data_IF_962064597430
#
_entry.id   IF_962064597430
#
_cell.length_a   1.000
_cell.length_b   1.000
_cell.length_c   1.000
_cell.angle_alpha   90.00
_cell.angle_beta   90.00
_cell.angle_gamma   90.00
#
_symmetry.space_group_name_H-M   'P 1'
#
loop_
_entity.id
_entity.type
_entity.pdbx_description
1 polymer ?
#
# COMPACT_ATOMS: atom_id res chain seq x y z
N UNK A 1 2.97 9.04 17.56
CA UNK A 1 2.20 9.58 16.51
C UNK A 1 1.58 8.12 15.67
N UNK A 2 1.16 7.40 15.32
CA UNK A 2 0.81 6.12 14.53
C UNK A 2 0.95 6.35 13.03
N UNK A 3 1.94 5.14 13.06
CA UNK A 3 2.09 4.68 11.62
C UNK A 3 1.33 3.40 11.07
N UNK A 4 0.13 3.16 10.21
CA UNK A 4 -0.09 1.73 9.88
C UNK A 4 0.03 1.08 8.48
N UNK A 5 0.59 0.57 8.30
CA UNK A 5 0.99 -0.21 6.69
C UNK A 5 -0.30 -0.98 6.54
N UNK A 6 -0.75 -0.50 5.95
CA UNK A 6 -2.15 -1.27 4.46
C UNK A 6 -1.69 -2.10 3.78
N UNK A 7 -1.64 -3.32 3.73
CA UNK A 7 -1.27 -3.88 3.06
C UNK A 7 -1.98 -5.12 2.36
N UNK A 8 -1.25 -5.90 1.28
CA UNK A 8 -2.02 -7.50 1.06
C UNK A 8 -1.93 -7.20 -0.70
N UNK A 9 -2.36 -8.20 -1.42
CA UNK A 9 -2.00 -8.16 -3.18
C UNK A 9 -2.83 -6.93 -3.56
N UNK A 10 -2.19 -6.83 -5.14
CA UNK A 10 -3.45 -6.04 -5.86
C UNK A 10 -4.77 -6.94 -5.86
N UNK A 11 -5.51 -6.04 -6.21
CA UNK A 11 -7.22 -5.68 -5.95
C UNK A 11 -7.49 -6.41 -4.87
N UNK A 12 -6.82 -6.54 -3.63
CA UNK A 12 -7.38 -6.43 -2.01
C UNK A 12 -8.22 -5.69 -1.49
N UNK A 13 -8.81 -4.53 -2.17
CA UNK A 13 -9.26 -3.62 -1.55
C UNK A 13 -8.71 -2.52 -0.79
N UNK A 14 -7.25 -2.58 -0.44
CA UNK A 14 -6.85 -1.57 0.23
C UNK A 14 -7.67 -0.10 -0.37
N UNK A 15 -6.96 0.57 -1.00
CA UNK A 15 -7.94 1.65 -1.58
C UNK A 15 -9.31 2.14 -0.94
N UNK A 16 -10.40 1.32 -1.26
CA UNK A 16 -11.63 0.63 -0.67
C UNK A 16 -11.82 0.95 0.57
N UNK A 17 -11.00 0.31 1.29
CA UNK A 17 -10.67 0.57 2.97
C UNK A 17 -10.26 1.53 3.05
N UNK A 18 -9.22 2.28 2.56
CA UNK A 18 -8.06 3.62 3.11
C UNK A 18 -8.99 4.79 3.61
N UNK A 19 -10.05 5.44 2.62
CA UNK A 19 -11.14 6.36 2.91
C UNK A 19 -11.81 5.92 4.30
N UNK A 20 -12.32 4.92 5.10
CA UNK A 20 -12.93 4.72 6.13
C UNK A 20 -11.66 4.91 7.56
N UNK A 21 -10.89 4.65 7.02
CA UNK A 21 -9.39 4.31 8.33
C UNK A 21 -8.76 5.79 8.40
N UNK A 22 -8.42 6.60 7.18
CA UNK A 22 -8.33 8.11 7.66
C UNK A 22 -9.07 9.16 8.13
N UNK A 23 -10.42 8.67 7.65
CA UNK A 23 -11.76 9.21 8.96
C UNK A 23 -12.06 8.84 9.76
N UNK A 24 -12.25 7.50 10.31
CA UNK A 24 -11.98 7.45 11.73
C UNK A 24 -10.97 7.58 12.66
N UNK A 25 -9.56 7.33 11.95
CA UNK A 25 -8.33 7.54 13.25
C UNK A 25 -7.59 8.85 12.59
N UNK A 26 -7.71 10.18 11.73
CA UNK A 26 -7.62 11.08 11.78
C UNK A 26 -6.09 10.57 10.83
N UNK A 27 -5.98 9.96 9.88
CA UNK A 27 -4.77 9.37 9.62
C UNK A 27 -4.31 10.36 8.37
N UNK A 28 -3.08 11.02 8.00
CA UNK A 28 -2.65 11.42 6.73
C UNK A 28 -2.54 9.92 5.54
N UNK A 29 -3.15 10.08 4.79
CA UNK A 29 -3.56 8.62 3.50
C UNK A 29 -2.16 8.96 2.74
N UNK A 30 -0.93 8.10 2.60
CA UNK A 30 0.01 8.37 1.72
C UNK A 30 0.23 6.88 0.84
N UNK A 31 -0.72 6.59 -0.40
CA UNK A 31 -0.87 6.07 -1.52
C UNK A 31 0.63 6.59 -2.32
N UNK A 32 1.19 5.51 -2.47
CA UNK A 32 2.53 5.54 -3.37
C UNK A 32 2.33 5.43 -5.36
N UNK A 33 1.15 4.67 -5.04
CA UNK A 33 0.46 4.35 -6.47
C UNK A 33 -0.11 5.71 -6.84
N UNK A 34 -0.65 6.62 -5.89
CA UNK A 34 -1.89 7.86 -5.92
C UNK A 34 -0.59 8.91 -6.67
N UNK A 35 0.47 8.71 -5.51
CA UNK A 35 1.54 9.66 -5.45
C UNK A 35 2.06 9.75 -7.09
N UNK A 36 2.92 8.38 -7.41
CA UNK A 36 3.37 7.87 -8.59
C UNK A 36 2.48 8.56 -9.94
N UNK A 37 1.36 8.23 -9.54
CA UNK A 37 0.19 8.53 -10.91
C UNK A 37 0.49 9.86 -11.29
N UNK A 38 0.14 10.80 -10.34
CA UNK A 38 -0.02 12.01 -10.25
C UNK A 38 1.25 13.04 -11.01
N UNK A 39 2.29 12.52 -10.46
CA UNK A 39 3.50 13.09 -10.79
C UNK A 39 3.84 12.65 -12.62
N UNK A 40 3.18 11.40 -12.65
CA UNK A 40 2.99 11.11 -14.33
C UNK A 40 2.09 12.09 -15.31
N UNK A 41 0.33 12.20 -14.40
CA UNK A 41 -0.04 12.78 -15.15
C UNK A 41 0.53 14.61 -15.21
N UNK A 42 1.43 15.17 -14.18
CA UNK A 42 1.90 16.29 -14.37
C UNK A 42 2.82 16.27 -15.15
N UNK A 43 3.48 15.13 -15.85
CA UNK A 43 4.78 15.18 -16.48
C UNK A 43 6.18 15.89 -15.87
N UNK A 44 6.19 15.04 -14.87
CA UNK A 44 7.32 15.68 -13.91
C UNK A 44 8.63 14.61 -14.36
N UNK A 45 10.14 15.05 -14.73
CA UNK A 45 10.76 14.35 -14.48
C UNK A 45 11.07 12.68 -13.65
N UNK A 46 10.25 12.51 -12.47
CA UNK A 46 9.90 11.45 -11.66
C UNK A 46 8.84 10.75 -12.17
N UNK A 47 7.33 11.59 -12.46
CA UNK A 47 6.71 10.93 -13.77
C UNK A 47 7.17 10.02 -14.84
N UNK A 48 8.17 10.87 -15.42
CA UNK A 48 8.64 10.02 -16.86
C UNK A 48 9.19 9.11 -16.61
N UNK A 49 10.05 8.53 -15.62
CA UNK A 49 10.99 7.95 -15.20
C UNK A 49 9.87 6.21 -15.10
N UNK A 50 9.17 6.79 -13.51
CA UNK A 50 7.91 5.91 -13.49
C UNK A 50 7.31 5.17 -14.11
N UNK A 51 7.09 6.20 -15.46
CA UNK A 51 5.83 5.87 -16.37
C UNK A 51 6.12 3.95 -16.54
N UNK A 52 7.35 4.00 -17.50
CA UNK A 52 7.23 2.38 -18.09
C UNK A 52 7.48 1.25 -16.89
N UNK A 53 7.69 1.69 -15.91
CA UNK A 53 7.74 0.72 -14.92
C UNK A 53 6.48 0.06 -14.20
N UNK A 54 5.33 1.24 -13.86
CA UNK A 54 4.29 1.39 -13.63
C UNK A 54 3.26 0.59 -14.54
N UNK A 55 3.33 0.91 -15.57
CA UNK A 55 2.60 0.32 -17.41
C UNK A 55 3.04 -1.27 -17.27
N UNK A 56 4.15 -1.30 -16.61
CA UNK A 56 4.89 -2.95 -17.15
C UNK A 56 4.40 -3.70 -15.56
N UNK A 57 3.84 -2.96 -14.69
CA UNK A 57 3.61 -3.68 -13.14
C UNK A 57 5.08 -3.99 -12.46
N UNK A 58 5.87 -3.36 -12.80
CA UNK A 58 7.05 -3.13 -12.24
C UNK A 58 7.18 -2.28 -10.57
N UNK A 59 7.90 -2.92 -9.60
CA UNK A 59 8.14 -1.64 -8.76
C UNK A 59 9.08 -0.21 -9.55
N UNK A 60 9.17 0.98 -8.73
CA UNK A 60 9.81 1.84 -8.83
C UNK A 60 10.78 1.81 -8.04
N UNK A 61 12.02 2.31 -8.20
CA UNK A 61 13.69 1.71 -7.23
C UNK A 61 13.13 2.45 -6.29
N UNK A 62 13.63 1.07 -4.62
CA UNK A 62 13.60 1.92 -3.84
C UNK A 62 13.94 3.27 -3.43
N UNK A 63 14.66 3.82 -3.33
CA UNK A 63 15.28 5.21 -2.96
C UNK A 63 14.34 6.06 -3.47
N UNK A 64 14.15 5.99 -4.18
CA UNK A 64 13.11 6.83 -5.06
C UNK A 64 11.69 7.42 -4.10
N UNK A 65 10.82 5.78 -3.92
CA UNK A 65 9.83 5.61 -3.26
C UNK A 65 10.21 5.89 -1.93
N UNK A 66 11.01 5.85 -1.33
CA UNK A 66 12.27 5.76 0.41
C UNK A 66 11.40 7.68 0.53
N UNK A 67 12.71 8.24 -0.73
CA UNK A 67 12.32 9.86 -0.71
C UNK A 67 11.13 10.61 -0.89
N UNK A 68 10.02 9.67 -1.26
CA UNK A 68 8.67 10.28 -1.49
C UNK A 68 7.84 10.44 -0.15
N UNK A 69 8.06 9.61 0.45
CA UNK A 69 7.96 8.89 1.79
C UNK A 69 8.09 9.97 2.97
N UNK A 70 9.97 10.09 2.98
CA UNK A 70 10.19 10.94 3.98
C UNK A 70 10.08 12.63 3.38
N UNK A 71 9.66 12.91 2.68
CA UNK A 71 9.27 14.71 2.11
C UNK A 71 8.28 14.20 2.84
N UNK A 72 6.99 13.97 2.37
CA UNK A 72 5.62 13.49 2.72
C UNK A 72 5.84 13.47 4.38
N UNK A 73 6.43 12.93 5.10
CA UNK A 73 6.79 12.98 6.51
C UNK A 73 6.99 14.53 7.14
N UNK A 74 7.91 15.07 6.39
CA UNK A 74 8.11 16.15 7.06
C UNK A 74 7.22 17.43 6.50
N UNK A 75 6.89 17.47 5.56
CA UNK A 75 5.98 18.07 5.09
C UNK A 75 4.17 18.28 5.78
N UNK A 76 3.57 17.29 6.28
CA UNK A 76 2.18 16.81 6.47
C UNK A 76 2.42 17.44 7.87
N UNK A 77 1.50 18.27 8.42
CA UNK A 77 1.68 18.58 9.95
C UNK A 77 -0.01 18.20 10.43
N UNK A 78 -0.04 18.14 11.65
CA UNK A 78 -1.61 18.39 12.07
C UNK A 78 -2.55 17.03 12.10
N UNK A 79 -1.74 15.90 11.82
CA UNK A 79 -2.39 14.56 11.83
C UNK A 79 -2.27 13.42 12.83
N UNK A 80 -2.90 12.90 13.20
CA UNK A 80 -2.87 11.57 14.39
C UNK A 80 -1.47 10.68 13.89
N UNK A 81 -1.38 10.39 12.25
CA UNK A 81 -0.45 9.50 11.98
C UNK A 81 -1.12 9.17 10.12
N UNK A 82 -0.32 7.71 9.83
CA UNK A 82 -0.10 7.91 8.48
C UNK A 82 -0.72 6.77 7.91
N UNK A 83 -1.19 6.67 7.15
CA UNK A 83 -1.99 5.34 6.46
C UNK A 83 -0.88 5.14 4.96
N UNK A 84 0.47 4.12 5.15
CA UNK A 84 0.63 3.60 4.31
C UNK A 84 0.31 2.60 3.20
N UNK A 85 0.30 3.29 1.97
CA UNK A 85 -0.64 1.84 1.30
C UNK A 85 0.49 2.15 -0.10
N UNK A 86 0.79 0.69 -0.19
CA UNK A 86 1.51 0.09 -1.23
C UNK A 86 2.75 0.67 -1.10
N UNK A 87 3.36 0.92 0.39
CA UNK A 87 4.69 0.78 0.85
C UNK A 87 4.82 0.78 2.16
N UNK A 88 5.67 -0.24 2.79
CA UNK A 88 6.74 -1.00 1.80
C UNK A 88 6.21 -1.77 0.77
N UNK A 89 6.97 -2.67 -0.08
CA UNK A 89 6.58 -3.25 -0.98
C UNK A 89 8.23 -4.47 -1.13
N UNK A 90 9.12 -3.77 -0.64
CA UNK A 90 10.43 -4.88 -0.30
C UNK A 90 10.69 -4.87 0.88
N UNK A 91 11.80 -5.86 1.59
CA UNK A 91 12.32 -6.10 2.73
C UNK A 91 13.18 -4.52 2.78
N UNK A 92 13.90 -4.19 1.78
CA UNK A 92 14.56 -2.95 1.73
C UNK A 92 14.19 -1.99 2.56
N UNK A 93 12.62 -1.61 2.06
CA UNK A 93 11.79 -0.32 2.01
C UNK A 93 11.31 -0.52 3.47
N UNK A 94 10.79 -1.76 3.74
CA UNK A 94 10.41 -2.28 5.42
C UNK A 94 11.65 -1.59 6.42
N UNK A 95 12.52 -2.13 6.24
CA UNK A 95 13.93 -1.61 6.85
C UNK A 95 14.15 -0.03 6.65
N UNK A 96 14.15 0.48 5.64
CA UNK A 96 14.21 2.04 5.42
C UNK A 96 13.22 2.69 6.27
N UNK A 97 11.77 2.03 5.90
CA UNK A 97 10.62 2.95 7.45
C UNK A 97 11.14 2.82 8.63
N UNK A 98 11.54 1.38 9.06
CA UNK A 98 11.88 1.73 10.45
C UNK A 98 13.12 2.32 10.92
N UNK A 99 14.07 2.14 10.10
CA UNK A 99 15.09 3.83 10.34
C UNK A 99 14.76 4.91 10.08
N UNK A 100 13.59 5.14 9.45
CA UNK A 100 12.85 6.67 9.40
C UNK A 100 12.14 7.02 10.64
N UNK A 101 11.57 5.70 11.22
CA UNK A 101 10.60 6.11 11.98
C UNK A 101 11.12 5.99 13.42
N UNK A 102 12.54 5.38 13.75
CA UNK A 102 13.47 5.08 15.00
C UNK A 102 14.10 6.60 15.09
N UNK A 103 14.55 6.98 13.74
CA UNK A 103 15.34 8.76 13.90
C UNK A 103 14.07 9.41 14.13
N UNK A 104 13.19 9.20 14.34
CA UNK A 104 12.14 10.25 14.98
C UNK A 104 11.49 9.45 16.69
N UNK A 105 11.64 8.42 17.14
CA UNK A 105 11.42 8.16 18.61
C UNK A 105 10.41 6.69 17.83
N UNK A 106 9.73 6.85 16.92
CA UNK A 106 8.08 6.23 16.71
C UNK A 106 8.48 4.85 15.91
N UNK A 107 7.54 3.76 15.71
CA UNK A 107 7.76 2.69 15.21
C UNK A 107 6.18 2.54 13.97
N UNK A 108 6.35 2.09 13.24
CA UNK A 108 4.80 1.21 12.94
C UNK A 108 4.03 0.67 13.66
N UNK A 109 2.90 1.37 13.99
CA UNK A 109 2.37 0.63 14.76
C UNK A 109 1.29 -0.62 14.59
N UNK A 110 0.86 -0.96 13.55
CA UNK A 110 0.48 -1.80 13.06
C UNK A 110 0.54 -2.02 11.17
N UNK A 111 0.77 -3.10 11.05
CA UNK A 111 0.41 -3.83 9.69
C UNK A 111 -0.85 -4.41 9.34
N UNK A 112 -1.79 -3.78 8.60
CA UNK A 112 -3.67 -4.16 8.63
C UNK A 112 -3.05 -4.70 7.15
N UNK A 113 -3.58 -6.35 7.03
CA UNK A 113 -3.03 -6.74 5.65
C UNK A 113 -4.35 -7.71 5.31
N UNK A 114 -4.87 -7.07 4.23
CA UNK A 114 -6.06 -7.64 3.45
C UNK A 114 -5.95 -9.01 2.96
N UNK A 115 -6.10 -10.43 3.07
CA UNK A 115 -5.87 -11.18 2.34
C UNK A 115 -7.09 -11.65 1.80
N UNK A 116 -6.66 -11.93 0.29
CA UNK A 116 -7.98 -12.64 -0.48
C UNK A 116 -7.08 -14.31 -1.24
N UNK A 117 -8.01 -14.92 -1.61
CA UNK A 117 -7.58 -15.66 -2.73
C UNK A 117 -7.17 -15.47 -3.90
N UNK A 118 -6.25 -16.19 -4.64
CA UNK A 118 -5.64 -15.64 -5.43
C UNK A 118 -6.67 -15.76 -7.05
N UNK A 119 -7.48 -16.49 -7.06
CA UNK A 119 -8.89 -16.48 -8.16
C UNK A 119 -9.30 -15.53 -7.96
N UNK A 120 -9.64 -14.34 -6.83
CA UNK A 120 -10.40 -13.16 -6.59
C UNK A 120 -9.55 -11.92 -7.09
N UNK A 121 -7.87 -12.24 -6.92
CA UNK A 121 -6.76 -11.10 -7.47
C UNK A 121 -7.75 -10.80 -8.50
N UNK A 122 -7.44 -11.41 -9.73
CA UNK A 122 -7.90 -11.55 -10.76
C UNK A 122 -8.79 -10.79 -11.56
N UNK A 123 -10.10 -11.27 -11.05
CA UNK A 123 -11.90 -10.64 -10.94
C UNK A 123 -11.51 -9.54 -10.48
N UNK A 124 -11.46 -9.07 -9.48
CA UNK A 124 -11.32 -7.68 -9.20
C UNK A 124 -10.59 -6.52 -9.49
N UNK A 125 -9.26 -6.89 -10.17
CA UNK A 125 -8.18 -6.27 -11.04
C UNK A 125 -9.10 -5.71 -12.40
N UNK A 126 -9.68 -6.89 -13.04
CA UNK A 126 -10.78 -6.76 -14.22
C UNK A 126 -12.25 -5.86 -13.82
N UNK A 127 -12.50 -5.80 -12.51
CA UNK A 127 -13.67 -4.64 -12.57
C UNK A 127 -12.94 -3.45 -12.26
N UNK A 128 -11.89 -3.63 -11.50
CA UNK A 128 -11.48 -2.18 -11.38
C UNK A 128 -10.92 -1.43 -12.76
N UNK A 129 -10.40 -2.43 -13.53
CA UNK A 129 -10.11 -1.71 -15.13
C UNK A 129 -11.00 -1.18 -15.79
N UNK A 130 -12.44 -1.75 -15.48
CA UNK A 130 -13.34 -1.13 -16.04
C UNK A 130 -13.62 0.10 -15.12
N UNK A 131 -13.88 0.19 -14.02
CA UNK A 131 -14.66 1.83 -13.49
C UNK A 131 -13.43 2.86 -13.36
N UNK A 132 -12.18 2.46 -13.05
CA UNK A 132 -11.26 3.33 -13.38
C UNK A 132 -10.35 3.48 -14.11
N UNK A 133 -10.70 3.03 -15.00
CA UNK A 133 -9.59 3.12 -15.98
C UNK A 133 -8.39 3.09 -16.29
N UNK A 134 -8.16 1.92 -15.37
CA UNK A 134 -6.54 1.67 -15.10
C UNK A 134 -5.76 0.81 -16.33
N UNK A 135 -5.21 1.82 -17.21
CA UNK A 135 -4.30 0.97 -17.99
C UNK A 135 -3.42 -0.21 -17.89
N UNK A 136 -2.77 -0.09 -16.56
CA UNK A 136 -2.11 -1.09 -16.10
C UNK A 136 -2.77 -2.31 -15.40
N UNK A 137 -3.79 -2.51 -15.30
CA UNK A 137 -5.20 -3.35 -15.07
C UNK A 137 -6.10 -4.01 -16.41
N UNK A 138 -5.35 -3.38 -17.70
CA UNK A 138 -6.49 -3.83 -18.88
C UNK A 138 -5.70 -4.82 -19.20
N UNK A 139 -4.40 -4.96 -18.91
CA UNK A 139 -3.52 -5.99 -19.57
C UNK A 139 -3.04 -7.33 -18.89
N UNK A 140 -3.85 -8.15 -19.12
CA UNK A 140 -3.65 -9.68 -18.43
C UNK A 140 -1.99 -10.03 -18.05
N UNK A 141 -0.99 -9.86 -18.91
CA UNK A 141 0.00 -9.70 -18.48
C UNK A 141 0.99 -9.13 -17.41
N UNK A 142 0.38 -8.12 -17.62
CA UNK A 142 0.34 -6.66 -16.41
C UNK A 142 0.46 -7.75 -15.32
N UNK A 143 -1.11 -7.58 -14.85
CA UNK A 143 -1.85 -7.93 -13.85
C UNK A 143 -1.00 -9.54 -13.45
N UNK A 144 -0.83 -10.39 -14.12
CA UNK A 144 0.37 -11.42 -14.05
C UNK A 144 1.24 -11.05 -13.11
N UNK A 145 2.57 -9.94 -14.15
CA UNK A 145 3.30 -9.47 -13.72
C UNK A 145 3.27 -9.20 -12.42
N UNK A 146 2.52 -7.95 -11.64
CA UNK A 146 1.92 -7.68 -10.33
C UNK A 146 2.08 -8.73 -9.29
N UNK A 147 1.32 -9.49 -9.75
CA UNK A 147 0.70 -10.89 -9.05
C UNK A 147 2.09 -12.00 -8.72
N UNK A 148 3.01 -12.02 -9.57
CA UNK A 148 3.92 -12.61 -9.26
C UNK A 148 5.15 -11.71 -8.34
N UNK A 149 5.67 -10.66 -8.43
CA UNK A 149 5.97 -9.54 -7.94
C UNK A 149 5.47 -9.51 -6.71
N UNK A 150 4.26 -9.25 -6.33
CA UNK A 150 3.68 -9.30 -4.94
C UNK A 150 4.35 -10.70 -4.01
N UNK A 151 3.77 -11.99 -4.66
CA UNK A 151 4.69 -13.08 -4.08
C UNK A 151 6.01 -12.93 -3.48
N UNK A 152 6.71 -12.42 -4.81
CA UNK A 152 7.96 -12.85 -4.64
C UNK A 152 8.30 -11.49 -3.69
N UNK A 153 8.42 -10.42 -4.15
CA UNK A 153 9.09 -9.28 -2.95
C UNK A 153 8.33 -8.75 -2.12
N UNK A 154 7.15 -8.94 -1.87
CA UNK A 154 5.91 -7.91 -0.97
C UNK A 154 5.38 -9.40 -0.30
N UNK A 155 5.51 -10.13 -0.64
CA UNK A 155 4.73 -11.22 0.87
C UNK A 155 5.29 -11.76 1.73
N UNK A 156 6.95 -11.91 1.77
CA UNK A 156 7.97 -11.78 2.11
C UNK A 156 7.96 -10.85 3.77
N UNK A 157 7.46 -9.58 3.34
CA UNK A 157 6.93 -8.41 4.77
C UNK A 157 5.91 -8.96 5.91
N UNK A 158 5.26 -10.08 4.95
CA UNK A 158 3.91 -10.98 6.43
C UNK A 158 4.59 -11.49 7.64
N UNK A 159 6.45 -12.51 7.19
CA UNK A 159 7.06 -12.57 8.28
C UNK A 159 8.31 -11.66 8.72
N UNK A 160 8.09 -10.73 8.48
CA UNK A 160 9.11 -9.54 8.97
C UNK A 160 7.90 -8.78 9.86
N UNK A 161 7.03 -8.56 10.23
CA UNK A 161 5.51 -8.35 10.69
C UNK A 161 5.22 -8.88 11.64
N UNK A 162 5.17 -9.93 11.29
CA UNK A 162 5.03 -10.88 12.23
C UNK A 162 6.12 -10.80 13.11
N UNK A 163 7.37 -10.93 12.97
CA UNK A 163 8.61 -11.43 13.80
C UNK A 163 8.27 -10.24 14.73
N UNK A 164 8.17 -8.79 14.40
CA UNK A 164 7.88 -7.58 15.27
C UNK A 164 6.35 -7.59 16.28
N UNK A 165 5.63 -8.78 15.91
CA UNK A 165 4.52 -8.27 16.87
C UNK A 165 3.67 -7.40 16.16
N UNK A 166 3.81 -6.85 14.70
CA UNK A 166 3.24 -5.77 14.31
C UNK A 166 1.93 -6.14 13.30
N UNK A 167 1.69 -7.32 13.25
CA UNK A 167 1.15 -8.05 11.88
C UNK A 167 -0.18 -7.97 12.13
N UNK A 168 -1.26 -7.77 11.75
CA UNK A 168 -2.73 -8.01 11.60
C UNK A 168 -3.14 -8.55 10.50
N UNK A 169 -3.75 -9.94 10.35
CA UNK A 169 -4.28 -10.54 9.16
C UNK A 169 -5.62 -10.01 9.43
N UNK A 170 -6.11 -9.73 7.80
CA UNK A 170 -7.48 -9.22 7.72
C UNK A 170 -8.07 -10.46 6.80
N UNK A 171 -9.22 -10.72 7.13
CA UNK A 171 -10.28 -11.60 5.98
C UNK A 171 -10.81 -10.91 4.44
N UNK A 172 -10.35 -10.20 3.73
CA UNK A 172 -10.10 -9.34 3.20
C UNK A 172 -11.76 -10.00 2.04
N UNK A 173 -12.33 -11.16 2.23
CA UNK A 173 -13.61 -11.52 1.16
C UNK A 173 -14.72 -11.41 2.14
N UNK A 174 -16.02 -10.45 1.26
CA UNK A 174 -17.06 -10.25 1.79
C UNK A 174 -17.24 -8.77 1.26
N UNK A 175 -18.36 -8.10 2.10
CA UNK A 175 -18.89 -6.65 1.38
C UNK A 175 -17.97 -6.05 1.93
N UNK A 176 -18.07 -4.65 1.50
CA UNK A 176 -16.67 -3.68 1.90
C UNK A 176 -17.38 -3.20 3.58
N UNK A 177 -18.47 -3.30 3.75
CA UNK A 177 -18.65 -3.42 5.56
C UNK A 177 -18.24 -4.24 5.96
N UNK A 178 -18.56 -5.22 5.72
CA UNK A 178 -17.77 -6.57 6.48
C UNK A 178 -16.43 -6.76 6.77
N UNK A 179 -15.97 -6.22 6.08
CA UNK A 179 -13.97 -6.49 6.11
C UNK A 179 -13.84 -4.91 6.80
N UNK A 180 -14.60 -3.99 6.69
CA UNK A 180 -13.96 -2.31 7.60
C UNK A 180 -14.09 -2.93 8.60
N UNK A 181 -15.40 -3.78 9.19
CA UNK A 181 -14.99 -4.10 10.72
C UNK A 181 -14.45 -4.96 11.09
N UNK A 182 -13.84 -5.99 10.28
CA UNK A 182 -13.02 -6.25 10.93
C UNK A 182 -11.59 -5.99 11.24
N UNK A 183 -11.30 -4.94 10.12
CA UNK A 183 -10.13 -3.98 9.99
C UNK A 183 -10.52 -3.29 11.49
N UNK A 184 -11.64 -2.19 11.91
CA UNK A 184 -11.46 -1.86 13.00
C UNK A 184 -11.58 -2.45 14.26
N UNK A 185 -12.55 -3.49 13.81
CA UNK A 185 -12.25 -4.70 15.48
C UNK A 185 -10.48 -4.62 15.61
N UNK A 186 -9.28 -5.05 14.76
CA UNK A 186 -8.15 -5.35 14.56
C UNK A 186 -7.13 -3.80 14.94
N UNK A 187 -7.75 -2.86 14.40
CA UNK A 187 -7.21 -1.29 15.00
C UNK A 187 -7.59 -1.24 16.35
N UNK A 188 -8.74 -1.32 16.91
CA UNK A 188 -8.84 -1.09 18.40
C UNK A 188 -8.11 -1.66 19.38
N UNK A 189 -7.78 -2.98 19.14
CA UNK A 189 -6.89 -3.60 19.94
C UNK A 189 -5.89 -3.09 20.66
#
# INVERSE_FOLDING_TARGET
>A
MKYYVLFGPPGAGKGTQAGAMVERYKLCHLSTGELLRSEIAAGTPLGLQAKALIEAGNLVPDEVVEGMIAAKFESVKDVEGFLLDGFPRTLAQAEALDRMLAARGEAVTACVSLMIPDALIHERIAHRAQIEGRADDARPEVVENRVQTYHAKTEPLIAFYKAAGRYREIDGVGTIEQVRERIFAEMDR
#
